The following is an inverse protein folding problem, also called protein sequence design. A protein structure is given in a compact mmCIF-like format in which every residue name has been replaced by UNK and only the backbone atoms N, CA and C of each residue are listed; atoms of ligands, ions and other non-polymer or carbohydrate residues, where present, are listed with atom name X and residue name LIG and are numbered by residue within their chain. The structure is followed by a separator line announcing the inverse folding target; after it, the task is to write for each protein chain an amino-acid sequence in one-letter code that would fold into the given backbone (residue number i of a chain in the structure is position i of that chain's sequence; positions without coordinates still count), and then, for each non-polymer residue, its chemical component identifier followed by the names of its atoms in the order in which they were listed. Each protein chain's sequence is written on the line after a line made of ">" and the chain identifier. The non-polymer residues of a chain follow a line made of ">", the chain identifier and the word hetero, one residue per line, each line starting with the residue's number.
data_IF_945131243218
#
_entry.id   IF_945131243218
#
_cell.length_a   1.000
_cell.length_b   1.000
_cell.length_c   1.000
_cell.angle_alpha   90.00
_cell.angle_beta   90.00
_cell.angle_gamma   90.00
#
_symmetry.space_group_name_H-M   'P 1'
#
loop_
_entity.id
_entity.type
_entity.pdbx_description
1 polymer ?
#
# COMPACT_ATOMS: atom_id res chain seq x y z
N UNK A 1 7.05 -16.76 2.56
CA UNK A 1 5.41 -16.30 3.04
C UNK A 1 4.83 -16.94 2.02
N UNK A 2 3.90 -17.78 2.16
CA UNK A 2 2.64 -18.56 1.48
C UNK A 2 1.70 -17.74 0.91
N UNK A 3 0.67 -17.78 0.09
CA UNK A 3 -0.55 -17.20 -0.39
C UNK A 3 -1.21 -18.08 -1.01
N UNK A 4 -2.89 -17.38 -0.95
CA UNK A 4 -3.58 -18.74 -1.68
C UNK A 4 -4.01 -18.00 -2.83
N UNK A 5 -4.28 -18.50 -4.03
CA UNK A 5 -4.58 -17.63 -5.34
C UNK A 5 -6.24 -18.24 -5.45
N UNK A 6 -6.75 -16.47 -6.07
CA UNK A 6 -8.14 -16.34 -5.50
C UNK A 6 -8.54 -17.30 -6.59
N UNK A 7 -7.90 -17.69 -7.99
CA UNK A 7 -8.17 -18.16 -9.09
C UNK A 7 -8.82 -20.10 -9.08
N UNK A 8 -7.69 -20.76 -8.24
CA UNK A 8 -8.07 -21.96 -8.07
C UNK A 8 -7.72 -22.40 -6.50
N UNK A 9 -8.05 -21.56 -5.62
CA UNK A 9 -7.29 -22.00 -3.89
C UNK A 9 -6.67 -22.67 -3.70
N UNK A 10 -5.36 -22.53 -4.82
CA UNK A 10 -4.09 -23.22 -4.05
C UNK A 10 -2.93 -22.46 -3.65
N UNK A 11 -2.30 -22.78 -2.77
CA UNK A 11 -1.38 -22.52 -2.00
C UNK A 11 0.12 -22.73 -2.51
N UNK A 12 0.70 -21.04 -3.20
CA UNK A 12 1.66 -20.87 -3.95
C UNK A 12 2.88 -20.00 -2.88
N UNK A 13 4.06 -20.04 -2.88
CA UNK A 13 5.06 -19.47 -2.46
C UNK A 13 4.90 -18.19 -3.23
N UNK A 14 4.94 -17.02 -3.01
CA UNK A 14 5.57 -15.76 -3.50
C UNK A 14 6.68 -15.57 -4.43
N UNK A 15 7.61 -16.61 -3.88
CA UNK A 15 8.38 -16.93 -4.89
C UNK A 15 8.53 -17.79 -6.23
N UNK A 16 7.76 -18.80 -6.36
CA UNK A 16 7.26 -19.58 -7.07
C UNK A 16 6.32 -18.78 -8.70
N UNK A 17 5.45 -17.51 -8.09
CA UNK A 17 4.87 -17.04 -9.10
C UNK A 17 5.66 -17.01 -10.26
N UNK A 18 5.11 -17.10 -11.62
CA UNK A 18 5.67 -16.40 -12.52
C UNK A 18 4.96 -14.98 -12.96
N UNK A 19 5.62 -13.99 -13.01
CA UNK A 19 5.24 -12.95 -13.07
C UNK A 19 5.11 -12.26 -14.49
N UNK A 20 3.87 -12.00 -15.84
CA UNK A 20 4.08 -12.04 -16.78
C UNK A 20 4.68 -10.56 -16.77
N UNK A 21 5.01 -9.52 -17.38
CA UNK A 21 4.78 -7.99 -17.05
C UNK A 21 3.69 -6.98 -18.25
N UNK A 22 3.28 -6.49 -17.62
CA UNK A 22 2.96 -5.69 -16.74
C UNK A 22 1.96 -6.23 -15.63
N UNK A 23 2.36 -6.71 -14.78
CA UNK A 23 2.10 -7.13 -13.17
C UNK A 23 2.46 -5.59 -12.46
N UNK A 24 1.81 -4.88 -12.96
CA UNK A 24 1.59 -3.94 -12.41
C UNK A 24 0.85 -4.39 -10.57
N UNK A 25 1.94 -4.60 -9.47
CA UNK A 25 1.77 -4.26 -8.19
C UNK A 25 1.66 -2.66 -8.23
N UNK A 26 0.42 -1.65 -8.63
CA UNK A 26 0.29 -0.39 -8.80
C UNK A 26 0.15 0.13 -7.39
N UNK A 27 0.98 0.30 -6.28
CA UNK A 27 0.56 0.96 -5.37
C UNK A 27 1.31 2.63 -5.59
N UNK A 28 -0.63 3.14 -5.31
CA UNK A 28 -0.32 4.44 -5.44
C UNK A 28 0.25 4.67 -3.76
N UNK A 29 1.18 5.76 -3.70
CA UNK A 29 1.89 6.39 -2.53
C UNK A 29 2.47 7.77 -2.66
N UNK A 30 1.68 8.23 -1.67
CA UNK A 30 2.26 9.88 -1.56
C UNK A 30 3.21 9.94 -0.81
N UNK A 31 4.41 10.44 -1.20
CA UNK A 31 5.55 10.62 0.06
C UNK A 31 5.65 11.99 0.21
N UNK A 32 5.81 12.78 1.32
CA UNK A 32 6.06 13.62 1.82
C UNK A 32 7.39 13.56 2.86
N UNK A 33 9.10 14.97 2.29
CA UNK A 33 9.34 14.99 3.14
C UNK A 33 9.11 15.95 4.05
N UNK A 34 9.74 16.07 5.17
CA UNK A 34 9.57 17.15 6.34
C UNK A 34 10.75 17.48 6.64
N UNK A 35 12.16 17.46 6.30
CA UNK A 35 13.47 17.19 7.04
C UNK A 35 13.06 17.14 8.32
N UNK A 36 13.41 17.76 9.33
CA UNK A 36 13.25 17.20 10.86
C UNK A 36 12.35 17.36 11.62
N UNK A 37 10.80 18.27 10.81
CA UNK A 37 9.58 18.02 11.22
C UNK A 37 8.76 16.49 11.31
N UNK A 38 7.99 16.50 12.15
CA UNK A 38 7.25 15.45 12.58
C UNK A 38 5.94 15.80 11.62
N UNK A 39 5.19 14.86 11.11
CA UNK A 39 3.63 15.10 10.84
C UNK A 39 2.77 14.16 11.30
N UNK A 40 1.91 14.88 12.07
CA UNK A 40 0.85 14.44 12.64
C UNK A 40 -0.48 14.56 11.86
N UNK A 41 -1.05 13.36 11.57
CA UNK A 41 -2.52 13.75 11.23
C UNK A 41 -3.54 13.21 12.11
N UNK A 42 -4.52 14.22 12.10
CA UNK A 42 -5.57 13.40 12.96
C UNK A 42 -6.61 12.70 12.58
N UNK A 43 -7.47 11.35 13.00
CA UNK A 43 -8.10 10.32 12.54
C UNK A 43 -9.17 11.19 11.53
N UNK A 44 -9.68 12.61 11.65
CA UNK A 44 -10.66 13.21 10.92
C UNK A 44 -9.83 13.76 9.87
N UNK A 45 -8.09 14.26 9.47
CA UNK A 45 -7.67 14.71 8.19
C UNK A 45 -7.62 13.31 7.46
N UNK A 46 -7.32 12.31 8.37
CA UNK A 46 -6.88 10.97 7.63
C UNK A 46 -8.51 10.69 6.64
N UNK A 47 -9.56 10.81 7.39
CA UNK A 47 -10.50 10.47 6.80
C UNK A 47 -11.11 11.64 5.85
N UNK A 48 -10.90 12.46 5.78
CA UNK A 48 -11.07 13.25 4.84
C UNK A 48 -10.28 13.37 4.09
N UNK A 49 -8.77 12.55 3.59
CA UNK A 49 -8.00 12.49 2.56
C UNK A 49 -8.36 11.22 2.06
N UNK A 50 -8.59 10.13 2.59
CA UNK A 50 -9.47 9.46 2.34
C UNK A 50 -10.64 9.52 1.28
N UNK A 51 -11.15 10.34 2.01
CA UNK A 51 -12.59 10.55 1.16
C UNK A 51 -12.52 11.15 -0.40
N UNK A 52 -11.18 11.90 -0.38
CA UNK A 52 -10.69 12.62 -1.50
C UNK A 52 -10.52 11.93 -2.01
N UNK A 53 -9.71 10.81 -2.22
CA UNK A 53 -8.54 9.85 -2.85
C UNK A 53 -9.67 8.73 -3.44
N UNK A 54 -11.08 8.14 -2.46
CA UNK A 54 -11.87 7.43 -2.91
C UNK A 54 -11.36 6.00 -2.34
N UNK A 55 -10.68 5.70 -1.77
CA UNK A 55 -9.83 4.74 -1.06
C UNK A 55 -9.27 4.60 0.42
N UNK A 56 -9.01 3.79 0.92
CA UNK A 56 -9.17 3.86 2.38
C UNK A 56 -7.31 4.25 2.28
N UNK A 57 -7.05 5.32 3.35
CA UNK A 57 -5.24 5.75 3.23
C UNK A 57 -4.92 5.05 4.67
N UNK A 58 -3.60 4.57 4.60
CA UNK A 58 -2.55 4.50 5.72
C UNK A 58 -2.04 5.22 5.66
N UNK A 59 -1.37 5.91 6.60
CA UNK A 59 0.25 7.10 7.44
C UNK A 59 0.97 5.40 7.58
N UNK A 60 2.20 5.65 6.83
CA UNK A 60 3.03 4.60 7.31
C UNK A 60 4.57 5.92 7.47
N UNK A 61 4.62 5.43 8.88
CA UNK A 61 6.26 6.55 9.06
C UNK A 61 7.30 5.78 8.52
N UNK A 62 8.11 6.01 7.33
CA UNK A 62 9.10 5.78 6.97
C UNK A 62 10.53 6.50 7.53
N UNK A 63 11.26 5.59 7.61
CA UNK A 63 12.76 6.49 7.47
C UNK A 63 13.17 5.76 6.51
N UNK A 64 13.69 6.78 5.42
CA UNK A 64 14.82 6.33 4.60
C UNK A 64 15.69 6.36 5.16
#
# INVERSE_FOLDING_TARGET
>A
MMTQTPCCQSHVSLNELIYEWPAGFARFVIEIDLGARELTLSDVQLFDLSHVLGVEVKLIRARY
#
